data_IF_827660758836
#
_entry.id   IF_827660758836
#
_cell.length_a   1.000
_cell.length_b   1.000
_cell.length_c   1.000
_cell.angle_alpha   90.00
_cell.angle_beta   90.00
_cell.angle_gamma   90.00
#
_symmetry.space_group_name_H-M   'P 1'
#
loop_
_entity.id
_entity.type
_entity.pdbx_description
1 polymer ?
#
# COMPACT_ATOMS: atom_id res chain seq x y z
N UNK A 1 8.71 -23.50 -10.74
CA UNK A 1 8.00 -24.58 -11.56
C UNK A 1 8.09 -25.53 -11.30
N UNK A 2 6.86 -26.04 -11.87
CA UNK A 2 6.85 -27.83 -11.44
C UNK A 2 6.62 -28.48 -12.80
N UNK A 3 7.37 -29.99 -12.30
CA UNK A 3 7.45 -31.14 -13.25
C UNK A 3 6.05 -31.97 -13.22
N UNK A 4 5.87 -32.08 -13.96
CA UNK A 4 4.67 -33.22 -13.72
C UNK A 4 4.91 -34.29 -14.63
N UNK A 5 4.39 -35.18 -14.65
CA UNK A 5 4.06 -36.34 -15.07
C UNK A 5 3.07 -35.94 -15.93
N UNK A 6 3.44 -36.59 -17.14
CA UNK A 6 1.87 -36.42 -18.07
C UNK A 6 0.79 -37.19 -18.11
N UNK A 7 1.07 -37.90 -18.03
CA UNK A 7 0.13 -39.67 -17.91
C UNK A 7 -0.32 -39.66 -16.85
N UNK A 8 0.39 -39.86 -15.17
CA UNK A 8 -0.16 -39.92 -14.49
C UNK A 8 -0.73 -38.64 -13.16
N UNK A 9 -0.11 -37.51 -13.86
CA UNK A 9 -0.27 -36.11 -12.61
C UNK A 9 0.24 -36.54 -11.88
N UNK A 10 1.49 -37.16 -11.47
CA UNK A 10 2.34 -37.20 -10.72
C UNK A 10 3.50 -35.95 -10.47
N UNK A 11 3.86 -35.15 -9.62
CA UNK A 11 4.82 -33.99 -9.32
C UNK A 11 6.37 -35.04 -9.47
N UNK A 12 6.83 -34.90 -10.88
CA UNK A 12 8.26 -35.59 -10.91
C UNK A 12 9.26 -34.39 -10.09
N UNK A 13 9.27 -33.21 -10.26
CA UNK A 13 10.46 -32.12 -9.58
C UNK A 13 9.71 -30.78 -9.28
N UNK A 14 10.00 -30.40 -8.33
CA UNK A 14 9.92 -28.86 -8.07
C UNK A 14 11.12 -28.06 -8.41
N UNK A 15 11.60 -27.11 -9.25
CA UNK A 15 11.93 -26.08 -9.63
C UNK A 15 11.86 -25.10 -8.09
N UNK A 16 13.18 -24.41 -7.98
CA UNK A 16 13.26 -23.47 -7.05
C UNK A 16 12.07 -22.13 -6.81
N UNK A 17 11.06 -22.22 -6.29
CA UNK A 17 10.59 -21.13 -5.22
C UNK A 17 11.48 -19.96 -5.77
N UNK A 18 11.78 -18.59 -6.68
CA UNK A 18 11.89 -17.55 -6.75
C UNK A 18 10.98 -16.87 -6.57
N UNK A 19 11.36 -15.49 -5.50
CA UNK A 19 10.49 -14.62 -5.51
C UNK A 19 10.33 -13.72 -6.45
N UNK A 20 8.98 -13.71 -7.30
CA UNK A 20 8.52 -12.90 -7.90
C UNK A 20 7.83 -11.40 -7.03
N UNK A 21 8.68 -10.42 -6.87
CA UNK A 21 8.39 -9.09 -6.96
C UNK A 21 9.19 -8.19 -7.46
N UNK A 22 8.81 -6.91 -7.64
CA UNK A 22 9.25 -5.85 -8.60
C UNK A 22 9.54 -5.13 -7.49
N UNK A 23 10.78 -4.42 -7.43
CA UNK A 23 10.69 -2.91 -6.88
C UNK A 23 10.00 -2.09 -7.17
N UNK A 24 9.61 -1.67 -5.92
CA UNK A 24 8.57 -0.69 -5.98
C UNK A 24 8.68 0.15 -4.66
N UNK A 25 8.91 1.79 -5.38
CA UNK A 25 8.44 2.73 -3.91
C UNK A 25 7.66 3.52 -4.29
N UNK A 26 7.20 4.01 -3.01
CA UNK A 26 5.77 5.17 -2.35
C UNK A 26 6.29 5.98 -1.65
N UNK A 27 5.37 6.61 -1.62
CA UNK A 27 5.73 8.10 -0.44
C UNK A 27 4.59 8.21 0.11
N UNK A 28 4.00 7.43 1.42
CA UNK A 28 2.67 7.72 2.01
C UNK A 28 2.31 9.20 2.21
N UNK A 29 0.95 9.20 2.41
CA UNK A 29 0.60 10.58 3.29
C UNK A 29 1.30 10.93 4.55
N UNK A 30 1.94 10.21 5.10
CA UNK A 30 2.29 9.86 6.38
C UNK A 30 3.90 10.46 6.28
N UNK A 31 4.35 10.92 4.70
CA UNK A 31 5.84 11.05 4.43
C UNK A 31 6.79 10.02 4.97
N UNK A 32 6.28 8.86 5.38
CA UNK A 32 6.68 7.95 5.26
C UNK A 32 7.69 7.33 3.59
N UNK A 33 8.71 6.82 3.61
CA UNK A 33 9.01 6.05 2.36
C UNK A 33 9.07 4.64 2.13
N UNK A 34 8.00 3.87 1.75
CA UNK A 34 8.30 2.60 1.37
C UNK A 34 9.03 1.94 0.43
N UNK A 35 10.44 1.18 0.44
CA UNK A 35 10.74 0.65 -0.52
C UNK A 35 10.84 -0.70 -0.28
N UNK A 36 10.25 -1.40 -1.52
CA UNK A 36 10.37 -2.93 -1.81
C UNK A 36 11.57 -3.02 -2.79
N UNK A 37 13.12 -4.16 -1.77
CA UNK A 37 13.68 -4.29 -2.81
C UNK A 37 13.39 -5.34 -4.05
N UNK A 38 12.47 -6.03 -3.94
CA UNK A 38 12.39 -6.89 -5.33
C UNK A 38 12.30 -8.30 -4.32
N UNK A 39 12.46 -8.44 -3.63
CA UNK A 39 12.97 -9.71 -2.66
C UNK A 39 11.79 -9.96 -1.61
N UNK A 40 11.06 -9.04 -1.71
CA UNK A 40 9.88 -8.97 -0.24
C UNK A 40 10.20 -8.16 1.09
N UNK A 41 11.49 -7.57 1.03
CA UNK A 41 12.20 -7.12 2.19
C UNK A 41 11.47 -5.13 2.11
N UNK A 42 10.83 -5.19 3.00
CA UNK A 42 10.15 -3.13 2.74
C UNK A 42 11.19 -2.61 3.82
N UNK A 43 11.82 -1.69 3.70
CA UNK A 43 12.03 -0.48 4.08
C UNK A 43 11.30 0.27 4.33
N UNK A 44 11.36 0.53 5.79
CA UNK A 44 10.01 2.07 5.87
C UNK A 44 11.06 3.30 6.26
N UNK A 45 11.21 4.31 5.60
CA UNK A 45 11.96 5.58 5.78
C UNK A 45 11.19 6.60 5.97
N UNK A 46 11.66 7.42 6.66
CA UNK A 46 11.26 8.94 7.50
C UNK A 46 11.83 9.68 6.15
N UNK A 47 11.58 11.39 5.93
CA UNK A 47 11.16 12.26 5.17
C UNK A 47 12.85 12.46 4.89
N UNK A 48 13.52 12.51 6.00
CA UNK A 48 14.99 12.64 6.00
C UNK A 48 15.99 11.15 5.44
N UNK A 49 15.26 9.93 4.97
CA UNK A 49 15.48 8.43 4.31
C UNK A 49 16.63 7.56 5.86
N UNK A 50 15.76 8.06 6.83
CA UNK A 50 16.56 7.38 8.08
C UNK A 50 15.34 6.12 8.03
N UNK A 51 16.15 4.79 8.48
CA UNK A 51 15.41 3.89 8.69
C UNK A 51 14.36 3.90 10.00
N UNK A 52 13.17 3.74 9.77
CA UNK A 52 12.21 3.64 10.85
C UNK A 52 12.09 1.67 11.22
N UNK A 53 11.82 1.34 10.43
CA UNK A 53 11.39 -0.04 10.26
C UNK A 53 11.54 -0.75 9.15
N UNK A 54 11.37 -2.31 9.26
CA UNK A 54 11.82 -3.12 7.91
C UNK A 54 10.29 -4.16 8.05
N UNK A 55 10.33 -4.55 7.46
CA UNK A 55 9.36 -5.76 7.18
C UNK A 55 9.48 -6.50 5.83
N UNK A 56 9.45 -8.25 6.21
CA UNK A 56 9.68 -8.94 5.48
C UNK A 56 8.39 -10.00 5.37
N UNK A 57 7.70 -9.59 3.76
CA UNK A 57 6.76 -10.43 3.57
C UNK A 57 7.37 -11.64 2.37
N UNK A 58 7.07 -12.62 2.98
CA UNK A 58 7.43 -14.04 2.52
C UNK A 58 6.36 -14.39 1.43
N UNK A 59 7.71 -15.34 0.11
CA UNK A 59 6.85 -15.12 -0.82
C UNK A 59 6.28 -14.15 -2.33
N UNK A 60 6.40 -14.17 -3.04
CA UNK A 60 5.86 -13.51 -4.22
C UNK A 60 5.28 -12.30 -4.12
N UNK A 61 5.22 -11.20 -3.79
CA UNK A 61 4.87 -9.79 -3.38
C UNK A 61 4.57 -8.86 -4.88
N UNK A 62 2.91 -8.96 -4.69
CA UNK A 62 2.69 -7.33 -5.61
C UNK A 62 2.52 -6.69 -5.03
N UNK A 63 3.01 -5.35 -4.89
CA UNK A 63 2.97 -4.00 -4.06
C UNK A 63 2.63 -3.00 -4.72
N UNK A 64 1.51 -2.78 -5.07
CA UNK A 64 1.18 -1.47 -5.64
C UNK A 64 0.89 -0.59 -5.26
N UNK A 65 0.95 0.07 -3.56
CA UNK A 65 0.46 0.20 -2.66
C UNK A 65 -0.42 2.10 -3.03
N UNK A 66 -1.60 1.60 -2.95
CA UNK A 66 -2.72 2.58 -3.15
C UNK A 66 -2.62 2.72 -1.66
N UNK A 67 -2.56 4.26 -1.73
CA UNK A 67 -2.22 4.69 -0.32
C UNK A 67 -3.90 5.43 0.19
N UNK A 68 -4.28 4.87 0.69
CA UNK A 68 -5.47 4.85 1.58
C UNK A 68 -5.39 6.20 2.03
N UNK A 69 -6.57 7.26 2.36
CA UNK A 69 -6.50 8.67 2.97
C UNK A 69 -5.91 8.30 4.84
N UNK A 70 -5.28 7.58 5.32
CA UNK A 70 -5.65 6.77 6.38
C UNK A 70 -3.78 6.28 7.08
N UNK A 71 -3.39 6.46 5.69
CA UNK A 71 -1.98 5.72 6.13
C UNK A 71 -2.22 4.58 6.66
N UNK A 72 -3.21 3.31 5.64
CA UNK A 72 -3.18 2.31 5.64
C UNK A 72 -1.73 1.62 4.15
N UNK A 73 -0.90 0.83 4.49
CA UNK A 73 -0.27 -0.11 3.60
C UNK A 73 -0.99 -1.17 3.41
N UNK A 74 -1.26 -1.49 2.10
CA UNK A 74 -1.12 -3.08 1.50
C UNK A 74 -0.46 -3.92 0.70
N UNK A 75 -0.52 -4.80 1.49
CA UNK A 75 0.66 -5.79 0.99
C UNK A 75 -0.23 -6.60 0.03
N UNK A 76 0.11 -7.08 -1.12
CA UNK A 76 -0.80 -8.39 -1.47
C UNK A 76 0.37 -9.29 -1.84
N UNK A 77 0.26 -10.72 -1.80
CA UNK A 77 1.32 -11.79 -2.05
C UNK A 77 0.27 -12.50 -2.98
N UNK A 78 0.98 -13.25 -3.53
CA UNK A 78 0.80 -14.18 -4.40
C UNK A 78 0.36 -15.69 -3.57
N UNK A 79 -1.82 -15.66 -4.16
CA UNK A 79 -1.99 -16.71 -3.16
C UNK A 79 -3.27 -16.21 -2.71
N UNK A 80 -3.35 -16.66 -1.35
CA UNK A 80 -4.96 -15.60 -0.70
C UNK A 80 -4.79 -15.44 0.46
N UNK A 81 -3.78 -14.74 0.80
CA UNK A 81 -3.18 -13.65 1.46
C UNK A 81 -2.95 -12.08 1.44
N UNK A 82 -3.64 -11.37 2.26
CA UNK A 82 -3.38 -9.48 2.27
C UNK A 82 -3.38 -9.37 3.47
N UNK A 83 -2.26 -8.66 3.46
CA UNK A 83 -1.70 -8.02 4.92
C UNK A 83 -1.89 -6.35 4.72
N UNK A 84 -2.79 -5.71 5.95
CA UNK A 84 -2.79 -4.62 5.72
C UNK A 84 -2.34 -4.05 7.28
N UNK A 85 -1.04 -3.06 7.02
CA UNK A 85 -0.43 -2.50 8.15
C UNK A 85 -1.03 -0.76 8.14
N UNK A 86 -1.37 -0.54 9.17
CA UNK A 86 -1.54 0.77 9.61
C UNK A 86 -1.06 1.59 10.20
N UNK A 87 -0.38 2.60 9.67
CA UNK A 87 0.47 3.90 10.55
C UNK A 87 -0.02 3.87 11.77
N UNK A 88 0.78 4.08 12.97
CA UNK A 88 0.55 4.42 14.45
C UNK A 88 0.38 6.12 14.41
N UNK A 89 0.58 6.58 13.16
CA UNK A 89 0.75 7.90 13.49
C UNK A 89 -0.63 8.66 13.42
N UNK A 90 -1.34 8.92 14.36
CA UNK A 90 -2.61 9.98 14.19
C UNK A 90 -2.59 11.44 13.53
N UNK A 91 -2.89 11.65 12.67
CA UNK A 91 -2.85 12.92 12.13
C UNK A 91 -4.06 13.52 11.78
N UNK A 92 -4.12 14.82 11.90
CA UNK A 92 -4.64 15.66 11.54
C UNK A 92 -5.11 15.89 9.71
N UNK A 93 -6.73 16.01 9.52
CA UNK A 93 -6.89 16.25 8.33
C UNK A 93 -6.48 17.49 7.36
N UNK A 94 -5.56 17.41 6.52
CA UNK A 94 -4.90 18.85 5.72
C UNK A 94 -6.00 19.24 4.69
N UNK A 95 -7.36 18.28 4.81
CA UNK A 95 -8.35 19.10 3.94
C UNK A 95 -9.68 18.19 4.47
N UNK A 96 -10.83 19.32 4.88
CA UNK A 96 -11.69 18.32 4.89
C UNK A 96 -12.81 18.47 4.11
N UNK A 97 -13.84 17.91 3.45
CA UNK A 97 -14.76 18.22 2.49
C UNK A 97 -16.10 18.14 2.88
N UNK A 98 -17.16 18.79 3.21
CA UNK A 98 -18.59 18.27 3.95
C UNK A 98 -19.22 18.58 2.72
N UNK A 99 -20.53 17.93 2.43
CA UNK A 99 -21.42 18.34 1.41
C UNK A 99 -22.73 19.17 2.28
N UNK A 100 -23.73 19.75 2.14
CA UNK A 100 -24.22 20.96 2.10
C UNK A 100 -25.34 20.04 2.69
N UNK A 101 -25.79 18.66 1.94
CA UNK A 101 -26.98 18.42 2.08
C UNK A 101 -26.39 16.60 1.69
N UNK A 102 -27.12 15.21 2.18
CA UNK A 102 -26.68 14.06 2.01
C UNK A 102 -27.68 13.36 0.80
N UNK A 103 -28.35 14.37 0.58
CA UNK A 103 -29.47 13.90 -0.03
C UNK A 103 -29.74 14.72 -1.58
N UNK A 104 -29.62 14.38 -2.39
CA UNK A 104 -29.93 15.30 -3.87
C UNK A 104 -30.79 14.88 -4.90
N UNK A 105 -31.47 15.53 -5.05
CA UNK A 105 -32.66 14.92 -6.56
C UNK A 105 -32.17 15.20 -7.56
N UNK A 106 -32.23 14.20 -8.69
CA UNK A 106 -31.91 14.70 -10.14
C UNK A 106 -32.00 16.01 -10.60
N UNK A 107 -30.97 16.18 -11.24
CA UNK A 107 -30.82 17.61 -11.74
C UNK A 107 -30.32 18.57 -10.74
N UNK A 108 -30.12 18.38 -9.29
CA UNK A 108 -29.66 19.47 -8.17
C UNK A 108 -27.96 19.55 -8.55
N UNK A 109 -27.89 20.79 -8.29
CA UNK A 109 -26.02 20.87 -7.73
C UNK A 109 -25.64 20.38 -6.33
N UNK A 110 -24.37 19.81 -6.36
CA UNK A 110 -23.71 19.18 -5.33
C UNK A 110 -22.95 20.54 -4.20
N UNK A 111 -23.08 20.92 -3.21
CA UNK A 111 -22.33 21.78 -3.06
C UNK A 111 -21.51 21.25 -1.94
N UNK A 112 -20.21 21.64 -2.19
CA UNK A 112 -18.97 21.25 -1.62
C UNK A 112 -18.37 22.55 -0.68
N UNK A 113 -18.21 22.42 0.43
CA UNK A 113 -17.40 23.74 1.91
C UNK A 113 -16.04 22.49 2.35
N UNK A 114 -14.92 23.58 2.24
CA UNK A 114 -13.72 22.79 3.05
C UNK A 114 -13.57 23.72 4.29
N UNK A 115 -13.61 23.00 4.92
CA UNK A 115 -13.16 23.83 6.56
C UNK A 115 -11.57 23.70 7.26
N UNK A 116 -10.90 23.07 6.95
CA UNK A 116 -9.42 23.29 6.86
C UNK A 116 -8.84 23.32 5.97
N UNK A 117 -8.05 24.25 6.57
CA UNK A 117 -6.21 24.72 5.64
C UNK A 117 -5.32 24.70 6.31
N UNK A 118 -4.59 23.88 6.32
CA UNK A 118 -3.00 24.11 7.27
C UNK A 118 -1.97 24.22 6.37
N UNK A 119 -1.52 25.70 5.78
CA UNK A 119 -0.69 25.97 5.25
C UNK A 119 0.70 25.29 5.73
N UNK A 120 1.63 24.14 5.29
CA UNK A 120 2.86 24.09 5.33
C UNK A 120 3.81 25.07 5.05
N UNK A 121 4.58 25.90 6.34
CA UNK A 121 5.47 26.68 6.21
C UNK A 121 6.79 25.46 5.66
N UNK A 122 7.09 25.99 4.01
CA UNK A 122 8.49 25.50 4.14
C UNK A 122 9.78 26.37 4.70
N UNK A 123 10.54 26.12 5.75
CA UNK A 123 11.33 26.16 6.52
C UNK A 123 12.46 25.24 6.45
#
# INVERSE_FOLDING_TARGET
MVQLDQHTGDILALGPSMPLSQSSLTISSDSLVYVNDGKGNFLILDYNLNQKEALAASGNVYCNPSLSREGVMIITQAGNKISAFKSAVRRSPVADFTVSRSIINFSESLDFFRNVFLPSRFL
#
